data_IF_629684227667
#
_entry.id   IF_629684227667
#
_cell.length_a   1.000
_cell.length_b   1.000
_cell.length_c   1.000
_cell.angle_alpha   90.00
_cell.angle_beta   90.00
_cell.angle_gamma   90.00
#
_symmetry.space_group_name_H-M   'P 1'
#
loop_
_entity.id
_entity.type
_entity.pdbx_description
1 polymer ?
#
# COMPACT_ATOMS: atom_id res chain seq x y z
N UNK A 1 -8.77 4.60 -12.63
CA UNK A 1 -7.47 3.29 -13.36
C UNK A 1 -6.44 4.24 -14.16
N UNK A 2 -5.38 3.61 -13.61
CA UNK A 2 -4.20 4.57 -14.03
C UNK A 2 -3.10 3.84 -15.25
N UNK A 3 -3.06 4.38 -16.27
CA UNK A 3 -2.29 3.53 -17.17
C UNK A 3 -0.74 4.21 -17.52
N UNK A 4 -0.44 5.22 -17.08
CA UNK A 4 1.04 5.43 -16.77
C UNK A 4 1.68 6.01 -15.81
N UNK A 5 2.68 5.91 -15.80
CA UNK A 5 3.77 6.34 -14.12
C UNK A 5 3.77 7.85 -14.35
N UNK A 6 3.12 8.41 -15.36
CA UNK A 6 3.14 10.17 -15.07
C UNK A 6 1.86 10.71 -14.81
N UNK A 7 0.84 10.04 -14.73
CA UNK A 7 -0.39 10.26 -14.36
C UNK A 7 -0.49 10.04 -13.30
N UNK A 8 -0.06 8.66 -12.50
CA UNK A 8 0.27 8.40 -11.23
C UNK A 8 0.99 9.39 -10.80
N UNK A 9 1.81 10.24 -10.59
CA UNK A 9 2.81 10.74 -9.95
C UNK A 9 2.14 12.55 -10.20
N UNK A 10 1.37 12.50 -11.55
CA UNK A 10 0.47 14.17 -11.47
C UNK A 10 -0.32 13.67 -10.16
N UNK A 11 -1.03 12.60 -10.00
CA UNK A 11 -2.58 12.24 -9.44
C UNK A 11 -1.89 12.57 -7.48
N UNK A 12 -0.41 12.15 -7.34
CA UNK A 12 -0.01 11.72 -5.89
C UNK A 12 0.08 13.18 -5.53
N UNK A 13 0.81 13.98 -6.60
CA UNK A 13 0.83 15.23 -6.03
C UNK A 13 0.18 16.68 -5.58
N UNK A 14 -1.16 16.15 -7.05
CA UNK A 14 -1.74 17.29 -6.59
C UNK A 14 -3.39 17.00 -5.78
N UNK A 15 -3.63 15.89 -5.19
CA UNK A 15 -4.61 15.50 -4.83
C UNK A 15 -4.39 16.18 -3.27
N UNK A 16 -5.38 16.97 -2.33
CA UNK A 16 -5.38 16.81 -1.17
C UNK A 16 -5.98 15.58 -0.33
N UNK A 17 -6.76 15.04 -0.86
CA UNK A 17 -7.12 13.92 -0.22
C UNK A 17 -6.22 12.86 -0.26
N UNK A 18 -6.21 12.16 1.25
CA UNK A 18 -5.38 10.71 1.64
C UNK A 18 -5.63 9.71 -0.01
N UNK A 19 -4.96 8.93 -0.16
CA UNK A 19 -5.11 8.27 -1.40
C UNK A 19 -5.00 6.47 -1.13
N UNK A 20 -5.55 6.08 -1.64
CA UNK A 20 -5.18 4.21 -1.78
C UNK A 20 -4.82 3.47 -2.93
N UNK A 21 -3.88 3.03 -3.09
CA UNK A 21 -3.40 2.53 -4.50
C UNK A 21 -3.48 1.32 -5.00
N UNK A 22 -4.32 0.17 -4.72
CA UNK A 22 -3.90 -1.13 -5.54
C UNK A 22 -3.43 -1.09 -6.95
N UNK A 23 -2.37 -2.26 -6.67
CA UNK A 23 -1.66 -2.65 -7.73
C UNK A 23 -1.99 -4.11 -7.98
N UNK A 24 -2.62 -4.17 -9.38
CA UNK A 24 -2.79 -5.84 -9.63
C UNK A 24 -2.50 -6.35 -10.78
N UNK A 25 -1.14 -6.89 -10.98
CA UNK A 25 -0.56 -7.20 -11.94
C UNK A 25 -0.75 -9.00 -12.52
N UNK A 26 -2.11 -9.48 -12.84
CA UNK A 26 -2.85 -11.11 -12.89
C UNK A 26 -1.66 -11.36 -13.64
N UNK A 27 -1.21 -10.91 -14.81
CA UNK A 27 -0.49 -11.17 -16.36
C UNK A 27 0.87 -11.40 -16.08
N UNK A 28 1.80 -11.00 -14.61
CA UNK A 28 2.90 -11.66 -13.97
C UNK A 28 3.59 -13.05 -14.23
N UNK A 29 4.19 -13.27 -14.83
CA UNK A 29 3.96 -15.10 -14.92
C UNK A 29 4.97 -15.68 -14.11
N UNK A 30 5.89 -14.61 -12.78
CA UNK A 30 6.42 -15.62 -11.62
C UNK A 30 5.12 -15.39 -10.52
N UNK A 31 3.55 -15.63 -10.71
CA UNK A 31 2.75 -15.69 -10.37
C UNK A 31 2.59 -17.12 -10.91
N UNK A 32 2.50 -18.04 -9.72
CA UNK A 32 2.11 -19.43 -9.67
C UNK A 32 0.73 -19.57 -9.26
N UNK A 33 -0.07 -19.73 -10.41
CA UNK A 33 -1.60 -19.37 -10.66
C UNK A 33 -1.96 -21.25 -9.36
N UNK A 34 -2.07 -20.75 -8.46
CA UNK A 34 -2.99 -21.92 -7.41
C UNK A 34 -4.14 -21.19 -6.76
N UNK A 35 -5.46 -22.02 -6.92
CA UNK A 35 -6.69 -21.61 -6.76
C UNK A 35 -6.77 -20.90 -5.19
N UNK A 36 -5.93 -21.15 -4.11
CA UNK A 36 -5.83 -20.22 -3.40
C UNK A 36 -5.08 -18.78 -3.74
N UNK A 37 -4.26 -18.74 -4.50
CA UNK A 37 -3.97 -17.15 -4.93
C UNK A 37 -4.87 -16.59 -5.72
N UNK A 38 -5.38 -17.04 -6.49
CA UNK A 38 -6.45 -16.51 -6.86
C UNK A 38 -7.75 -16.06 -6.40
N UNK A 39 -8.22 -16.73 -5.76
CA UNK A 39 -9.10 -16.79 -4.70
C UNK A 39 -8.82 -15.11 -4.22
N UNK A 40 -7.64 -15.44 -3.35
CA UNK A 40 -6.67 -14.06 -2.69
C UNK A 40 -6.79 -12.78 -3.54
N UNK A 41 -6.31 -12.72 -4.71
CA UNK A 41 -6.16 -11.49 -5.63
C UNK A 41 -8.03 -11.20 -5.82
N UNK A 42 -8.99 -12.26 -6.26
CA UNK A 42 -10.13 -11.73 -6.32
C UNK A 42 -10.65 -11.05 -4.99
N UNK A 43 -10.48 -11.49 -3.75
CA UNK A 43 -10.55 -10.69 -2.20
C UNK A 43 -10.23 -9.74 -2.28
N UNK A 44 -8.72 -9.59 -2.36
CA UNK A 44 -8.50 -8.28 -2.38
C UNK A 44 -9.05 -7.06 -3.38
N UNK A 45 -9.29 -7.77 -4.80
CA UNK A 45 -10.27 -6.77 -5.33
C UNK A 45 -11.60 -6.08 -4.67
N UNK A 46 -11.87 -6.95 -4.53
CA UNK A 46 -13.47 -6.72 -4.20
C UNK A 46 -13.64 -5.93 -2.45
N UNK A 47 -12.36 -6.06 -1.69
CA UNK A 47 -11.81 -5.36 -0.43
C UNK A 47 -11.95 -4.10 -1.52
N UNK A 48 -10.73 -4.12 -2.62
CA UNK A 48 -10.86 -2.44 -3.00
C UNK A 48 -12.10 -2.22 -3.49
N UNK A 49 -12.92 -2.24 -3.78
CA UNK A 49 -14.22 -1.45 -4.25
C UNK A 49 -15.06 -1.30 -3.01
N UNK A 50 -15.10 -2.45 -1.91
CA UNK A 50 -15.53 -1.84 -0.74
C UNK A 50 -15.51 -0.68 -0.19
N UNK A 51 -14.00 -0.76 0.06
CA UNK A 51 -13.48 0.18 0.55
C UNK A 51 -13.91 2.02 -0.41
N UNK A 52 -13.26 1.31 -1.27
CA UNK A 52 -14.08 2.59 -2.78
C UNK A 52 -15.40 2.82 -2.52
N UNK A 53 -16.23 2.54 -2.27
CA UNK A 53 -17.66 2.78 -1.75
C UNK A 53 -17.84 3.53 -0.21
N UNK A 54 -17.36 3.06 0.36
CA UNK A 54 -17.66 3.33 1.79
C UNK A 54 -16.75 4.45 2.57
N UNK A 55 -15.82 4.88 1.75
CA UNK A 55 -14.93 6.07 1.76
C UNK A 55 -15.32 6.87 0.67
N UNK A 56 -15.83 6.71 -0.50
CA UNK A 56 -16.58 7.33 -1.58
C UNK A 56 -16.37 9.12 -0.75
N UNK A 57 -15.62 9.98 -1.86
CA UNK A 57 -15.67 11.39 -1.27
C UNK A 57 -14.71 12.07 -0.38
N UNK A 58 -14.14 10.89 0.67
CA UNK A 58 -13.17 11.31 1.41
C UNK A 58 -11.65 10.64 0.79
N UNK A 59 -11.26 9.48 0.32
CA UNK A 59 -10.46 9.02 -0.30
C UNK A 59 -10.49 9.00 -1.23
N UNK A 60 -9.45 9.01 -2.13
CA UNK A 60 -8.72 9.06 -3.68
C UNK A 60 -8.59 7.74 -4.05
N UNK A 61 -8.97 6.56 -4.90
CA UNK A 61 -8.74 5.51 -4.62
C UNK A 61 -8.62 5.04 -6.24
N UNK A 62 -6.72 4.86 -6.40
CA UNK A 62 -6.35 4.65 -7.30
C UNK A 62 -5.93 2.86 -7.69
N UNK A 63 -6.94 2.41 -8.86
CA UNK A 63 -6.71 0.97 -9.60
C UNK A 63 -5.25 1.09 -10.42
N UNK A 64 -4.26 0.52 -9.91
CA UNK A 64 -3.24 0.77 -10.97
C UNK A 64 -3.07 -1.11 -12.16
N UNK A 65 -2.49 -0.59 -12.90
CA UNK A 65 -2.21 -1.60 -13.70
C UNK A 65 -1.32 -1.52 -14.73
N UNK A 66 -0.55 -0.81 -14.26
CA UNK A 66 0.91 -0.70 -15.04
C UNK A 66 1.63 -1.69 -14.94
N UNK A 67 2.16 -2.09 -15.81
CA UNK A 67 2.59 -3.54 -15.84
C UNK A 67 3.91 -3.41 -15.75
N UNK A 68 4.00 -3.96 -13.53
CA UNK A 68 5.17 -3.43 -12.73
C UNK A 68 5.79 -4.46 -12.40
N UNK A 69 6.90 -5.26 -11.70
CA UNK A 69 7.06 -6.57 -11.29
C UNK A 69 6.09 -7.07 -10.40
N UNK A 70 5.99 -6.19 -9.64
CA UNK A 70 4.85 -6.29 -8.25
C UNK A 70 3.27 -7.43 -8.93
N UNK A 71 3.12 -8.05 -8.09
CA UNK A 71 1.91 -9.13 -8.55
C UNK A 71 0.18 -8.21 -7.45
N UNK A 72 0.15 -8.05 -6.40
CA UNK A 72 -0.64 -7.41 -5.81
C UNK A 72 0.33 -6.34 -4.79
N UNK A 73 -0.37 -5.12 -4.43
CA UNK A 73 0.33 -4.49 -3.50
C UNK A 73 -0.49 -3.35 -3.33
N UNK A 74 -1.04 -3.18 -1.99
CA UNK A 74 -1.63 -1.88 -1.85
C UNK A 74 -0.76 -1.03 -1.44
N UNK A 75 -0.67 0.15 -1.45
CA UNK A 75 -0.13 1.76 -1.22
C UNK A 75 -0.93 2.66 -0.56
N UNK A 76 -0.44 3.29 0.39
CA UNK A 76 -0.92 4.11 1.17
C UNK A 76 0.01 5.54 1.04
N UNK A 77 -0.96 6.96 0.64
CA UNK A 77 -0.69 7.95 0.99
C UNK A 77 -1.30 8.95 1.08
N UNK A 78 -0.68 9.80 1.88
CA UNK A 78 -0.59 11.07 2.45
C UNK A 78 -0.04 12.63 2.40
N UNK A 79 -0.77 13.17 1.90
CA UNK A 79 -0.36 14.98 1.35
C UNK A 79 0.98 15.05 0.53
N UNK A 80 0.62 13.82 -0.59
CA UNK A 80 1.50 13.26 -1.88
C UNK A 80 2.90 12.67 -1.55
N UNK A 81 2.87 11.82 -0.47
CA UNK A 81 4.15 10.92 0.33
C UNK A 81 3.28 9.54 0.76
N UNK A 82 4.37 8.64 0.00
CA UNK A 82 4.11 7.39 0.27
C UNK A 82 4.19 6.73 1.90
N UNK A 83 3.23 6.69 2.51
CA UNK A 83 3.22 6.52 4.20
C UNK A 83 2.92 4.96 4.85
N UNK A 84 2.53 4.39 3.96
CA UNK A 84 2.72 2.76 4.28
C UNK A 84 2.20 1.68 2.84
N UNK A 85 2.87 1.10 2.86
CA UNK A 85 2.30 -0.15 1.62
C UNK A 85 2.08 -1.97 2.74
N UNK A 86 1.24 -2.27 2.35
CA UNK A 86 0.97 -3.76 2.34
C UNK A 86 1.02 -4.36 1.22
N UNK A 87 2.23 -5.04 0.78
CA UNK A 87 2.48 -5.74 -0.18
C UNK A 87 2.17 -7.38 -0.12
N UNK A 88 0.86 -7.65 -1.09
CA UNK A 88 0.30 -9.23 -0.87
C UNK A 88 1.12 -10.26 -1.52
N UNK A 89 2.05 -10.02 -1.63
CA UNK A 89 2.68 -10.91 -2.43
C UNK A 89 4.18 -11.79 -0.95
N UNK A 90 3.76 -13.34 -1.44
CA UNK A 90 4.97 -13.74 -0.71
C UNK A 90 5.58 -14.78 -1.55
N UNK A 91 7.02 -15.03 -1.25
CA UNK A 91 7.96 -15.87 -2.19
C UNK A 91 8.66 -17.07 -0.81
N UNK A 92 7.70 -18.28 -1.30
CA UNK A 92 7.76 -19.44 -0.30
C UNK A 92 9.21 -20.27 -0.93
N UNK A 93 10.37 -21.02 -0.33
CA UNK A 93 11.45 -21.33 -1.25
C UNK A 93 11.22 -22.95 -0.70
N UNK A 94 10.29 -23.60 -1.16
CA UNK A 94 10.25 -25.49 -1.22
C UNK A 94 11.96 -25.75 -1.79
N UNK A 95 12.22 -27.07 -1.02
CA UNK A 95 13.76 -27.88 -1.69
C UNK A 95 13.30 -27.80 -3.26
N UNK A 96 12.32 -27.99 -3.98
CA UNK A 96 12.50 -28.39 -5.82
C UNK A 96 12.29 -27.19 -6.14
N UNK A 97 11.65 -25.72 -5.95
CA UNK A 97 11.16 -24.63 -6.52
C UNK A 97 10.75 -23.26 -5.61
N UNK A 98 10.97 -22.70 -6.36
CA UNK A 98 10.98 -20.73 -5.52
C UNK A 98 9.08 -20.84 -6.21
N UNK A 99 8.21 -20.63 -4.95
CA UNK A 99 6.67 -20.52 -5.58
C UNK A 99 6.17 -19.12 -4.89
N UNK A 100 5.82 -18.50 -5.74
CA UNK A 100 5.23 -16.79 -5.55
C UNK A 100 3.65 -17.15 -5.33
N UNK A 101 3.10 -16.43 -4.13
CA UNK A 101 2.18 -16.88 -3.69
C UNK A 101 1.58 -15.23 -3.66
N UNK A 102 0.00 -14.96 -3.73
CA UNK A 102 -0.72 -14.18 -3.44
C UNK A 102 -1.34 -14.13 -1.88
N UNK A 103 -1.11 -13.50 -1.29
CA UNK A 103 -1.99 -13.07 0.50
C UNK A 103 -3.17 -12.29 0.38
N UNK A 104 -3.96 -12.10 1.92
CA UNK A 104 -5.06 -11.52 1.88
C UNK A 104 -4.84 -10.83 3.08
N UNK A 105 -4.03 -9.79 3.39
CA UNK A 105 -3.58 -9.54 4.99
C UNK A 105 -5.15 -8.51 4.82
N UNK A 106 -6.06 -8.82 5.33
CA UNK A 106 -7.64 -7.90 5.51
C UNK A 106 -7.03 -7.09 6.34
N UNK A 107 -6.86 -7.68 7.85
CA UNK A 107 -6.73 -6.74 8.84
C UNK A 107 -6.05 -5.54 8.38
N UNK A 108 -4.62 -6.09 8.23
CA UNK A 108 -3.89 -4.80 8.18
C UNK A 108 -4.21 -3.53 6.98
N UNK A 109 -4.87 -4.13 5.93
CA UNK A 109 -4.99 -3.14 4.71
C UNK A 109 -6.41 -2.48 5.70
N UNK A 110 -7.40 -3.33 6.36
CA UNK A 110 -8.52 -2.21 6.95
C UNK A 110 -7.83 -1.21 7.56
N UNK A 111 -6.91 -1.37 8.50
CA UNK A 111 -5.90 -0.98 9.85
C UNK A 111 -5.12 0.39 9.16
N UNK A 112 -4.34 -0.25 7.81
CA UNK A 112 -3.47 0.95 6.81
C UNK A 112 -4.79 1.87 6.46
N UNK A 113 -6.05 1.47 5.76
CA UNK A 113 -7.05 2.45 5.08
C UNK A 113 -7.33 3.24 6.16
N UNK A 114 -8.08 2.91 7.73
CA UNK A 114 -8.19 3.63 8.69
C UNK A 114 -7.07 5.07 8.89
N UNK A 115 -5.99 4.35 9.41
CA UNK A 115 -4.64 5.29 9.53
C UNK A 115 -4.65 6.38 8.32
N UNK A 116 -4.92 5.97 6.77
CA UNK A 116 -5.34 7.12 6.32
C UNK A 116 -5.76 8.57 6.34
N UNK A 117 -6.89 7.80 6.72
CA UNK A 117 -7.92 9.39 7.39
C UNK A 117 -7.38 10.55 7.97
N UNK A 118 -6.61 10.03 8.67
CA UNK A 118 -5.46 11.04 9.51
C UNK A 118 -4.78 12.13 8.55
N UNK A 119 -4.77 11.82 7.17
CA UNK A 119 -4.30 13.15 6.43
C UNK A 119 -5.68 13.31 5.49
N UNK A 120 -7.00 13.53 6.07
CA UNK A 120 -8.23 14.00 5.29
C UNK A 120 -8.08 15.65 5.10
N UNK A 121 -7.46 16.27 5.99
CA UNK A 121 -6.91 17.70 6.27
C UNK A 121 -5.63 17.82 6.43
N UNK A 122 -5.26 18.98 5.21
CA UNK A 122 -3.79 19.77 5.20
C UNK A 122 -4.23 21.34 5.82
N UNK A 123 -4.45 20.78 7.21
CA UNK A 123 -4.06 22.11 8.10
C UNK A 123 -2.65 22.17 8.77
N UNK A 124 -2.28 22.66 7.62
CA UNK A 124 -0.47 22.78 8.02
C UNK A 124 0.84 21.74 8.49
N UNK A 125 1.52 21.79 8.32
CA UNK A 125 2.82 20.86 8.61
C UNK A 125 2.38 20.51 10.25
N UNK A 126 1.86 19.44 10.34
CA UNK A 126 1.58 19.09 11.88
C UNK A 126 2.65 18.41 12.38
N UNK A 127 3.87 19.37 12.38
CA UNK A 127 5.35 18.12 13.03
C UNK A 127 4.75 17.83 13.73
N UNK A 128 4.15 17.57 15.10
CA UNK A 128 3.81 16.73 16.27
C UNK A 128 3.34 15.02 15.67
N UNK A 129 2.36 15.10 14.30
CA UNK A 129 2.34 14.29 13.70
C UNK A 129 3.20 13.36 12.99
N UNK A 130 3.94 14.04 12.62
CA UNK A 130 5.09 13.33 11.69
C UNK A 130 6.09 12.89 12.54
N UNK A 131 6.52 13.69 13.86
CA UNK A 131 7.11 13.16 15.28
C UNK A 131 6.68 12.12 15.54
N UNK A 132 5.40 11.98 15.85
CA UNK A 132 4.50 10.34 16.39
C UNK A 132 4.45 9.61 16.06
N UNK A 133 4.64 9.29 14.20
CA UNK A 133 4.66 8.34 13.40
C UNK A 133 6.37 8.02 12.78
N UNK A 134 7.27 8.56 13.09
CA UNK A 134 8.56 8.79 12.30
C UNK A 134 9.62 7.93 13.50
N UNK A 135 8.77 7.56 14.89
CA UNK A 135 9.79 7.09 15.80
C UNK A 135 9.80 5.29 15.54
N UNK A 136 8.98 4.73 14.46
CA UNK A 136 9.56 3.22 14.49
C UNK A 136 10.56 2.93 13.83
N UNK A 137 11.74 3.86 13.62
CA UNK A 137 12.89 2.92 12.75
C UNK A 137 14.51 3.74 13.51
N UNK A 138 14.49 4.50 14.32
CA UNK A 138 15.91 5.06 14.93
C UNK A 138 16.17 4.44 16.31
N UNK A 139 16.92 3.15 16.40
CA UNK A 139 17.48 3.28 17.82
C UNK A 139 18.69 4.21 17.51
N UNK A 140 18.38 4.68 18.80
CA UNK A 140 19.95 5.89 18.57
C UNK A 140 20.40 4.98 19.96
N UNK A 141 21.86 4.64 19.21
CA UNK A 141 22.86 3.91 19.88
C UNK A 141 23.24 5.22 20.82
N UNK A 142 23.58 5.48 21.75
CA UNK A 142 23.73 6.66 22.65
C UNK A 142 25.19 5.86 23.42
N UNK A 143 26.07 5.59 22.76
CA UNK A 143 27.48 4.82 23.85
C UNK A 143 27.88 6.61 24.16
N UNK A 144 28.01 6.24 25.93
CA UNK A 144 28.57 7.75 26.60
C UNK A 144 30.09 7.63 26.45
N UNK A 145 30.58 8.92 25.81
CA UNK A 145 32.23 8.93 26.32
C UNK A 145 32.41 9.90 27.68
N UNK A 146 33.07 8.88 28.33
CA UNK A 146 33.35 8.78 29.81
C UNK A 146 34.48 9.97 29.91
N UNK A 147 34.85 10.58 30.84
CA UNK A 147 36.19 11.24 31.10
C UNK A 147 37.36 10.34 31.50
#
# INVERSE_FOLDING_TARGET
LITSAKEEAHLINTTTKPIVKLLINRHNNKYSYTSTSDDNLLKNLELFDKLSLRFSGRVLFIKDVIGSNEICCWSFYGHGKKVAEVCCTSIVYATDKKHTKVEFPEARIYEETLNILLYENRTGPDMELMQATSTRGAVSMTSHNSD
#
